data_IF_566438639420
#
_entry.id   IF_566438639420
#
_cell.length_a   1.000
_cell.length_b   1.000
_cell.length_c   1.000
_cell.angle_alpha   90.00
_cell.angle_beta   90.00
_cell.angle_gamma   90.00
#
_symmetry.space_group_name_H-M   'P 1'
#
loop_
_entity.id
_entity.type
_entity.pdbx_description
1 polymer ?
#
# COMPACT_ATOMS: atom_id res chain seq x y z
N UNK A 1 8.48 -7.66 -5.60
CA UNK A 1 8.08 -6.66 -6.62
C UNK A 1 7.50 -7.44 -8.02
N UNK A 2 6.21 -7.27 -8.48
CA UNK A 2 5.24 -7.82 -9.69
C UNK A 2 6.44 -7.16 -10.92
N UNK A 3 6.78 -6.38 -10.70
CA UNK A 3 7.15 -5.92 -12.39
C UNK A 3 7.89 -7.22 -12.91
N UNK A 4 9.15 -7.74 -12.43
CA UNK A 4 9.74 -8.74 -12.96
C UNK A 4 9.26 -10.28 -13.62
N UNK A 5 8.11 -10.37 -12.77
CA UNK A 5 6.86 -11.09 -12.76
C UNK A 5 6.69 -11.00 -14.37
N UNK A 6 5.86 -9.70 -14.37
CA UNK A 6 5.39 -9.03 -15.72
C UNK A 6 6.16 -9.58 -17.11
N UNK A 7 7.45 -8.96 -16.74
CA UNK A 7 8.59 -9.02 -17.82
C UNK A 7 8.76 -10.50 -18.29
N UNK A 8 8.69 -11.85 -17.29
CA UNK A 8 8.96 -12.52 -17.62
C UNK A 8 7.79 -13.17 -17.70
N UNK A 9 7.02 -13.41 -17.35
CA UNK A 9 6.20 -13.77 -18.57
C UNK A 9 5.52 -13.50 -19.83
N UNK A 10 5.87 -12.15 -20.02
CA UNK A 10 5.59 -11.65 -21.53
C UNK A 10 6.85 -12.38 -22.04
N UNK A 11 8.11 -12.35 -22.15
CA UNK A 11 9.17 -12.59 -22.41
C UNK A 11 8.92 -14.31 -22.89
N UNK A 12 8.08 -15.34 -22.13
CA UNK A 12 7.75 -16.13 -22.04
C UNK A 12 6.53 -16.28 -23.62
N UNK A 13 5.41 -15.68 -23.19
CA UNK A 13 4.16 -15.42 -24.09
C UNK A 13 4.14 -14.18 -24.78
N UNK A 14 4.63 -13.53 -25.38
CA UNK A 14 4.76 -12.40 -25.71
C UNK A 14 3.86 -11.93 -26.93
N UNK A 15 2.67 -13.29 -27.69
CA UNK A 15 1.80 -13.17 -28.43
C UNK A 15 0.51 -12.71 -27.14
N UNK A 16 0.69 -13.41 -25.95
CA UNK A 16 -0.53 -12.76 -25.02
C UNK A 16 -0.67 -11.92 -24.75
N UNK A 17 -2.00 -10.89 -24.41
CA UNK A 17 -2.63 -9.79 -23.81
C UNK A 17 -2.19 -9.78 -21.91
N UNK A 18 -1.48 -9.18 -21.57
CA UNK A 18 -1.49 -8.83 -20.34
C UNK A 18 -2.00 -7.46 -19.78
N UNK A 19 -3.07 -7.99 -18.55
CA UNK A 19 -3.71 -6.99 -17.74
C UNK A 19 -3.48 -6.99 -16.24
N UNK A 20 -4.18 -6.05 -15.48
CA UNK A 20 -4.10 -5.86 -13.81
C UNK A 20 -5.39 -6.26 -14.15
N UNK A 21 -6.11 -6.82 -13.83
CA UNK A 21 -7.76 -6.71 -13.68
C UNK A 21 -8.06 -6.21 -12.03
N UNK A 22 -7.02 -6.01 -10.87
CA UNK A 22 -7.81 -5.47 -10.21
C UNK A 22 -5.89 -4.95 -8.93
N UNK A 23 -6.33 -4.33 -8.27
CA UNK A 23 -5.08 -3.37 -7.76
C UNK A 23 -5.90 -2.12 -6.62
N UNK A 24 -5.14 -2.31 -5.30
CA UNK A 24 -5.95 -1.24 -4.11
C UNK A 24 -5.59 -1.46 -2.97
N UNK A 25 -5.35 -0.56 -1.96
CA UNK A 25 -5.44 -1.00 -0.72
C UNK A 25 -6.30 0.41 -0.04
N UNK A 26 -6.92 0.04 1.14
CA UNK A 26 -7.43 0.93 2.00
C UNK A 26 -6.77 2.38 2.34
N UNK A 27 -7.80 3.56 2.89
CA UNK A 27 -7.70 4.70 2.94
C UNK A 27 -8.36 5.30 4.03
N UNK A 28 -7.86 5.48 5.49
CA UNK A 28 -8.60 6.06 6.53
C UNK A 28 -8.33 7.49 7.11
N UNK A 29 -8.67 8.00 7.62
CA UNK A 29 -8.16 9.14 8.36
C UNK A 29 -7.20 8.98 9.06
N UNK A 30 -6.49 8.21 9.38
CA UNK A 30 -5.38 8.34 9.91
C UNK A 30 -4.49 9.07 9.22
N UNK A 31 -2.76 9.02 10.41
CA UNK A 31 -1.95 9.39 9.45
C UNK A 31 -0.34 9.17 9.84
N UNK A 32 0.47 8.71 9.18
CA UNK A 32 1.58 8.07 9.24
C UNK A 32 3.00 8.34 8.56
N UNK A 33 3.64 9.04 9.46
CA UNK A 33 4.79 10.07 9.09
C UNK A 33 5.82 8.87 8.05
N UNK A 34 5.58 7.55 8.68
CA UNK A 34 5.97 6.72 7.85
C UNK A 34 5.40 5.74 7.18
N UNK A 35 5.26 5.76 6.64
CA UNK A 35 3.89 4.86 5.63
C UNK A 35 4.22 3.13 5.72
N UNK A 36 3.66 2.44 6.59
CA UNK A 36 3.82 1.14 6.53
C UNK A 36 2.72 0.50 5.99
N UNK A 37 2.90 -0.65 5.53
CA UNK A 37 1.89 -1.69 5.37
C UNK A 37 1.03 -1.78 6.52
N UNK A 38 -0.63 -2.28 6.21
CA UNK A 38 -1.06 -2.00 7.59
C UNK A 38 -1.93 -1.00 8.35
N UNK A 39 -1.19 0.12 7.83
CA UNK A 39 -1.45 1.45 8.31
C UNK A 39 -3.21 2.00 8.20
N UNK A 40 -3.11 1.70 7.31
CA UNK A 40 -4.57 2.26 6.84
C UNK A 40 -4.61 3.30 6.28
N UNK A 41 -3.53 4.30 6.67
CA UNK A 41 -3.58 5.53 5.86
C UNK A 41 -3.28 6.07 4.69
N UNK A 42 -3.99 7.24 4.57
CA UNK A 42 -3.98 7.83 3.09
C UNK A 42 -2.29 8.00 2.72
N UNK A 43 -1.08 8.14 3.60
CA UNK A 43 0.07 8.18 3.17
C UNK A 43 0.64 6.94 2.53
N UNK A 44 -0.33 5.68 2.90
CA UNK A 44 0.19 4.35 2.61
C UNK A 44 -0.20 3.79 1.40
N UNK A 45 -1.82 4.56 1.47
CA UNK A 45 -2.74 4.35 0.17
C UNK A 45 -1.79 5.29 -1.32
N UNK A 46 -1.39 6.30 -1.06
CA UNK A 46 -0.71 7.09 -2.21
C UNK A 46 0.85 6.40 -2.19
N UNK A 47 1.36 5.64 -1.28
CA UNK A 47 2.88 5.32 -1.64
C UNK A 47 2.59 4.02 -2.48
N UNK A 48 1.30 2.70 -1.94
CA UNK A 48 0.87 1.91 -2.58
C UNK A 48 0.78 2.17 -3.89
N UNK A 49 -0.01 3.08 -4.63
CA UNK A 49 -0.44 3.52 -5.74
C UNK A 49 0.86 3.96 -6.87
N UNK A 50 1.57 4.94 -6.10
CA UNK A 50 2.90 5.41 -6.65
C UNK A 50 3.82 4.57 -7.25
N UNK A 51 4.03 3.39 -6.09
CA UNK A 51 4.70 2.34 -6.48
C UNK A 51 3.87 1.17 -7.53
N UNK A 52 2.89 1.36 -7.72
CA UNK A 52 2.38 0.39 -9.01
C UNK A 52 2.02 0.81 -10.22
N UNK A 53 1.71 2.09 -10.12
CA UNK A 53 1.38 3.34 -10.88
C UNK A 53 3.03 3.64 -11.91
N UNK A 54 4.56 3.14 -11.51
CA UNK A 54 5.59 3.07 -11.85
C UNK A 54 5.80 2.08 -12.23
N UNK A 55 5.25 0.64 -11.75
CA UNK A 55 5.42 -0.83 -12.30
C UNK A 55 4.74 -1.05 -13.27
N UNK A 56 3.36 -0.82 -13.45
CA UNK A 56 2.58 -0.70 -14.58
C UNK A 56 2.66 -0.33 -15.86
N UNK A 57 2.89 1.77 -15.65
CA UNK A 57 2.49 2.24 -16.79
C UNK A 57 4.02 2.20 -17.33
N UNK A 58 5.05 2.17 -16.65
CA UNK A 58 6.79 1.66 -17.41
C UNK A 58 6.32 0.50 -18.63
N UNK A 59 5.65 -0.49 -18.23
CA UNK A 59 5.58 -1.81 -19.44
C UNK A 59 4.56 -1.64 -20.46
N UNK A 60 4.70 -0.93 -21.86
CA UNK A 60 4.08 -1.00 -23.01
C UNK A 60 3.18 -1.98 -23.43
N UNK A 61 3.43 -2.99 -22.74
CA UNK A 61 2.96 -4.96 -23.02
C UNK A 61 1.68 -4.58 -22.24
N UNK A 62 1.39 -4.05 -21.10
CA UNK A 62 0.05 -4.15 -20.24
C UNK A 62 -0.75 -3.44 -20.75
N UNK A 63 -1.88 -4.05 -21.41
CA UNK A 63 -2.64 -3.39 -22.29
C UNK A 63 -3.99 -2.81 -21.46
N UNK A 64 -4.61 -3.23 -20.32
CA UNK A 64 -5.19 -2.47 -19.00
C UNK A 64 -4.76 -2.72 -17.87
N UNK A 65 -5.14 -1.87 -16.86
CA UNK A 65 -5.13 -1.94 -15.34
C UNK A 65 -6.35 -1.34 -14.84
N UNK A 66 -6.75 -1.96 -13.79
CA UNK A 66 -8.08 -1.48 -13.02
C UNK A 66 -7.92 -1.82 -11.36
N UNK A 67 -7.89 0.32 -11.37
CA UNK A 67 -7.78 0.25 -9.50
C UNK A 67 -9.23 -0.06 -8.74
N UNK A 68 -8.98 -0.75 -7.80
CA UNK A 68 -9.83 -1.22 -7.04
C UNK A 68 -10.15 -0.30 -5.69
N UNK A 69 -10.83 1.02 -5.72
CA UNK A 69 -11.61 1.22 -6.31
C UNK A 69 -12.07 2.93 -6.88
N UNK A 70 -12.68 3.43 -7.71
CA UNK A 70 -13.07 4.66 -7.88
C UNK A 70 -13.79 5.35 -6.17
N UNK A 71 -14.29 4.55 -5.65
CA UNK A 71 -15.38 5.27 -4.41
C UNK A 71 -15.38 3.82 -3.43
N UNK A 72 -15.03 4.68 -2.02
CA UNK A 72 -15.17 3.88 -0.85
C UNK A 72 -16.91 3.68 -0.72
N UNK A 73 -17.32 2.17 -0.61
CA UNK A 73 -18.51 1.86 -0.57
C UNK A 73 -18.83 0.88 0.76
N UNK A 74 -20.20 0.63 0.75
CA UNK A 74 -21.16 -0.04 1.94
C UNK A 74 -20.26 -1.53 1.70
N UNK A 75 -20.04 -2.06 2.83
CA UNK A 75 -19.57 -3.44 2.54
C UNK A 75 -19.14 -4.36 4.43
N UNK A 76 -20.49 -4.80 4.48
CA UNK A 76 -21.24 -5.25 5.54
C UNK A 76 -20.29 -6.48 6.59
N UNK A 77 -19.52 -7.03 5.90
CA UNK A 77 -18.27 -8.00 6.18
C UNK A 77 -17.06 -7.73 6.34
N UNK A 78 -16.67 -5.67 6.33
CA UNK A 78 -15.46 -5.47 6.42
C UNK A 78 -15.56 -4.37 7.60
N UNK A 79 -14.18 -4.58 8.03
CA UNK A 79 -13.55 -4.31 9.10
C UNK A 79 -12.43 -4.07 9.42
N UNK A 80 -11.39 -3.36 8.69
CA UNK A 80 -10.53 -2.51 8.30
C UNK A 80 -9.94 -1.56 9.10
N UNK A 81 -8.80 -1.34 9.93
CA UNK A 81 -8.57 -0.02 10.29
C UNK A 81 -10.10 0.26 11.55
N UNK A 82 -10.63 -0.65 12.06
CA UNK A 82 -11.66 -0.55 13.20
C UNK A 82 -12.51 0.32 12.39
N UNK A 83 -12.96 0.77 11.44
CA UNK A 83 -14.16 0.76 10.64
C UNK A 83 -14.88 -0.27 9.98
N UNK A 84 -16.72 -0.25 10.69
CA UNK A 84 -17.43 -1.61 10.28
C UNK A 84 -18.08 -1.09 8.63
N UNK A 85 -18.50 -2.09 8.31
CA UNK A 85 -19.27 -1.86 7.25
C UNK A 85 -18.95 -0.87 5.60
N UNK A 86 -17.81 -0.57 5.78
CA UNK A 86 -17.24 -0.19 4.64
C UNK A 86 -16.00 -0.67 4.23
N UNK A 87 -15.59 -0.60 3.08
CA UNK A 87 -14.75 -0.66 1.83
C UNK A 87 -14.07 0.40 1.56
N UNK A 88 -12.50 1.00 1.68
CA UNK A 88 -12.07 2.25 2.33
C UNK A 88 -11.09 2.12 0.91
N UNK A 89 -11.24 1.08 -0.41
CA UNK A 89 -10.15 1.11 -1.39
C UNK A 89 -10.12 2.22 -1.86
N UNK A 90 -11.30 3.11 -2.03
CA UNK A 90 -11.53 4.28 -3.14
C UNK A 90 -10.46 5.39 -3.08
N UNK A 91 -10.58 5.90 -4.32
CA UNK A 91 -9.55 6.89 -4.50
C UNK A 91 -10.35 8.12 -4.19
N UNK A 92 -12.00 8.04 -3.94
CA UNK A 92 -12.88 8.98 -3.31
C UNK A 92 -13.54 8.58 -2.63
N UNK A 93 -14.06 9.53 -1.42
CA UNK A 93 -14.91 8.91 -0.05
C UNK A 93 -15.95 8.74 -0.25
N UNK A 94 -16.61 7.59 -0.05
CA UNK A 94 -18.32 7.47 0.25
C UNK A 94 -19.09 8.24 -0.27
N UNK A 95 -18.84 9.80 0.33
CA UNK A 95 -20.11 10.48 0.04
C UNK A 95 -19.24 11.51 -1.38
N UNK A 96 -18.26 11.18 -2.01
CA UNK A 96 -17.89 11.71 -3.20
C UNK A 96 -17.42 13.29 -2.53
N UNK A 97 -17.19 13.82 -1.54
CA UNK A 97 -17.03 14.67 -1.28
C UNK A 97 -15.21 15.13 -1.32
N UNK A 98 -14.18 14.20 -0.75
CA UNK A 98 -13.07 14.16 -0.94
C UNK A 98 -11.70 13.20 -1.69
N UNK A 99 -11.17 13.94 -2.57
CA UNK A 99 -10.73 12.87 -3.96
C UNK A 99 -9.21 12.98 -2.97
N UNK A 100 -8.76 11.14 -2.38
CA UNK A 100 -7.77 11.57 -2.04
C UNK A 100 -6.46 11.26 -2.50
N UNK A 101 -5.41 11.68 -1.88
CA UNK A 101 -3.90 11.81 -2.33
C UNK A 101 -4.24 10.64 -4.02
N UNK A 102 -3.97 9.34 -3.84
CA UNK A 102 -4.17 8.78 -4.48
C UNK A 102 -4.21 8.76 -5.75
N UNK A 103 -6.09 9.32 -5.65
CA UNK A 103 -6.39 10.08 -6.84
C UNK A 103 -5.89 10.76 -7.96
N UNK A 104 -4.63 12.05 -7.13
CA UNK A 104 -3.87 12.69 -7.62
C UNK A 104 -2.54 12.09 -8.42
N UNK A 105 -2.04 11.42 -7.83
CA UNK A 105 -1.50 10.44 -8.40
C UNK A 105 -1.60 9.44 -9.78
N UNK A 106 -2.57 9.28 -9.92
CA UNK A 106 -3.38 8.66 -11.16
C UNK A 106 -3.53 9.99 -11.85
N UNK A 107 -4.06 11.26 -11.82
CA UNK A 107 -4.13 12.56 -12.30
C UNK A 107 -2.57 12.97 -13.06
N UNK A 108 -1.79 12.90 -12.10
CA UNK A 108 -0.61 13.41 -12.75
C UNK A 108 0.00 12.52 -14.17
N UNK A 109 -0.45 11.35 -14.24
CA UNK A 109 -0.02 10.55 -14.82
C UNK A 109 -0.88 10.33 -16.20
N UNK A 110 -2.09 10.54 -16.02
CA UNK A 110 -3.06 10.21 -17.36
C UNK A 110 -3.85 11.53 -17.75
N UNK A 111 -3.74 12.75 -16.74
CA UNK A 111 -4.39 13.78 -17.47
C UNK A 111 -3.35 14.79 -17.86
N UNK A 112 -4.07 15.29 -19.36
CA UNK A 112 -3.07 16.48 -20.15
C UNK A 112 -3.74 17.65 -19.95
N UNK A 113 -4.65 17.99 -18.77
CA UNK A 113 -4.85 19.18 -17.87
C UNK A 113 -4.49 19.55 -16.60
N UNK A 114 -3.46 20.62 -17.04
CA UNK A 114 -2.55 21.38 -16.42
C UNK A 114 -2.57 21.54 -14.57
N UNK A 115 -1.98 20.73 -13.78
CA UNK A 115 -2.52 20.70 -12.65
C UNK A 115 -1.25 20.81 -11.26
N UNK A 116 -1.02 21.21 -10.12
CA UNK A 116 -0.52 20.84 -9.34
C UNK A 116 -1.47 20.22 -7.87
N UNK A 117 -1.06 19.35 -6.76
CA UNK A 117 -1.41 18.82 -5.65
C UNK A 117 -0.78 18.74 -4.58
N UNK A 118 -0.99 19.44 -3.80
CA UNK A 118 -0.09 19.10 -2.38
C UNK A 118 -0.95 17.90 -1.31
N UNK A 119 -0.34 16.98 -1.08
CA UNK A 119 -0.64 15.77 -0.33
C UNK A 119 -0.19 16.26 0.80
N UNK A 120 -1.26 15.34 1.59
CA UNK A 120 -1.26 15.43 3.46
C UNK A 120 -1.73 15.94 3.69
N UNK A 121 -2.73 17.38 2.85
CA UNK A 121 -3.63 18.38 3.33
C UNK A 121 -4.54 18.22 4.98
N UNK A 122 -5.01 16.69 5.18
CA UNK A 122 -5.62 16.75 6.01
C UNK A 122 -5.19 16.52 7.50
N UNK A 123 -3.75 16.82 7.72
CA UNK A 123 -3.01 16.06 8.36
C UNK A 123 -1.92 17.49 8.64
N UNK A 124 -2.85 18.49 9.78
CA UNK A 124 -1.93 19.78 9.95
C UNK A 124 -0.79 19.57 10.95
N UNK A 125 -1.27 18.91 11.79
CA UNK A 125 -0.51 18.81 12.96
C UNK A 125 0.72 17.42 13.09
N UNK A 126 2.01 18.24 13.12
CA UNK A 126 3.32 17.38 12.82
C UNK A 126 3.99 17.42 14.18
N UNK A 127 4.39 16.63 14.48
CA UNK A 127 5.67 16.99 15.97
C UNK A 127 7.15 16.37 14.90
N UNK A 128 8.03 16.61 15.46
CA UNK A 128 9.51 16.70 14.95
C UNK A 128 9.72 17.96 14.20
N UNK A 129 11.58 18.00 13.91
CA UNK A 129 11.65 19.21 13.37
C UNK A 129 11.20 19.56 11.74
N UNK A 130 11.00 18.57 11.07
CA UNK A 130 10.79 18.52 9.55
C UNK A 130 9.43 17.92 8.98
N UNK A 131 9.28 18.03 8.27
CA UNK A 131 8.04 17.03 7.77
C UNK A 131 8.43 16.79 6.39
N UNK A 132 8.08 15.71 5.38
CA UNK A 132 8.42 15.21 4.28
C UNK A 132 6.96 15.53 3.72
N UNK A 133 6.65 16.38 2.23
CA UNK A 133 5.71 16.90 1.78
C UNK A 133 6.04 16.29 0.20
N UNK A 134 4.80 15.51 -0.54
CA UNK A 134 4.52 15.39 -1.31
C UNK A 134 3.53 16.21 -2.44
N UNK A 135 4.31 16.67 -3.54
CA UNK A 135 3.66 17.24 -4.61
C UNK A 135 3.61 16.45 -5.81
N UNK A 136 1.84 16.35 -6.32
CA UNK A 136 1.55 15.69 -7.65
C UNK A 136 1.57 16.72 -8.29
N UNK A 137 2.17 16.57 -10.21
CA UNK A 137 1.74 17.25 -11.12
C UNK A 137 2.39 16.54 -12.29
N UNK A 138 1.49 17.01 -13.19
CA UNK A 138 1.87 16.72 -14.73
C UNK A 138 2.82 17.69 -15.49
N UNK A 139 3.06 18.82 -14.64
CA UNK A 139 3.99 19.85 -15.55
C UNK A 139 5.58 19.43 -14.36
N UNK A 140 6.44 19.51 -15.56
CA UNK A 140 7.87 19.19 -15.47
C UNK A 140 8.31 19.97 -14.46
N UNK A 141 7.99 20.56 -13.66
CA UNK A 141 8.61 21.19 -12.72
C UNK A 141 8.04 21.95 -11.63
N UNK A 142 7.91 21.62 -9.96
CA UNK A 142 7.11 22.12 -9.38
C UNK A 142 8.24 23.02 -8.18
N UNK A 143 7.84 24.26 -7.70
CA UNK A 143 8.43 24.50 -6.84
C UNK A 143 7.65 25.08 -5.54
N UNK A 144 8.31 25.01 -4.33
CA UNK A 144 7.64 24.66 -2.85
C UNK A 144 7.60 26.03 -2.19
N UNK A 145 7.17 26.44 -1.21
CA UNK A 145 6.82 27.84 -0.75
C UNK A 145 6.40 27.78 0.31
N UNK A 146 7.20 27.82 2.11
CA UNK A 146 6.81 27.78 2.94
C UNK A 146 6.80 29.45 3.87
N UNK A 147 5.75 29.63 4.08
CA UNK A 147 5.64 30.70 4.77
C UNK A 147 5.85 32.16 3.14
N UNK A 148 5.94 32.09 2.15
CA UNK A 148 6.41 32.72 1.13
C UNK A 148 7.43 32.63 0.99
N UNK A 149 8.61 31.76 1.18
CA UNK A 149 9.91 31.86 0.97
C UNK A 149 9.95 30.22 0.46
N UNK A 150 10.53 30.54 -0.56
CA UNK A 150 11.35 29.23 -1.78
C UNK A 150 11.65 28.62 -0.89
N UNK A 151 11.78 27.21 -1.01
CA UNK A 151 12.45 25.55 -0.67
C UNK A 151 13.34 25.44 -1.90
N UNK A 152 13.35 25.90 -2.67
CA UNK A 152 13.66 25.38 -4.62
C UNK A 152 12.65 24.87 -5.56
N UNK A 153 12.94 24.96 -6.85
CA UNK A 153 12.38 24.05 -7.50
C UNK A 153 12.82 22.22 -7.62
N UNK A 154 11.96 21.46 -7.84
CA UNK A 154 12.09 20.15 -8.62
C UNK A 154 11.59 19.93 -9.74
N UNK A 155 12.62 18.97 -10.85
CA UNK A 155 11.94 18.34 -11.30
C UNK A 155 12.20 16.85 -10.79
N UNK A 156 10.59 15.77 -11.56
CA UNK A 156 10.41 14.55 -11.82
C UNK A 156 10.02 13.83 -12.40
N UNK A 157 10.69 12.85 -13.23
CA UNK A 157 10.54 11.93 -14.54
C UNK A 157 9.04 11.33 -13.86
N UNK A 158 8.87 10.97 -12.64
CA UNK A 158 7.71 9.83 -12.24
C UNK A 158 6.48 10.92 -11.39
N UNK A 159 6.50 12.19 -12.01
CA UNK A 159 5.26 13.34 -11.28
C UNK A 159 5.35 13.18 -9.93
N UNK A 160 6.07 12.76 -8.82
CA UNK A 160 6.26 12.65 -7.57
C UNK A 160 7.20 13.82 -7.22
N UNK A 161 6.91 15.02 -6.32
CA UNK A 161 8.06 15.83 -6.28
C UNK A 161 8.19 16.04 -4.71
N UNK A 162 9.30 15.24 -4.07
CA UNK A 162 9.16 15.36 -2.19
C UNK A 162 10.45 16.47 -2.06
N UNK A 163 9.55 17.13 -0.84
CA UNK A 163 9.95 18.05 -0.41
C UNK A 163 10.33 17.63 1.46
N UNK A 164 11.44 18.53 1.46
CA UNK A 164 11.66 18.52 3.56
C UNK A 164 11.28 19.78 3.78
N UNK A 165 10.69 20.00 4.54
CA UNK A 165 9.81 21.17 5.32
C UNK A 165 10.17 21.64 6.55
N UNK A 166 10.84 22.70 6.81
CA UNK A 166 11.02 22.72 8.39
C UNK A 166 9.34 23.00 9.00
N UNK A 167 9.51 22.31 10.02
CA UNK A 167 8.13 21.89 10.54
C UNK A 167 8.38 23.32 12.04
N UNK A 168 8.30 24.36 12.12
CA UNK A 168 8.03 25.26 13.18
C UNK A 168 7.24 26.48 13.37
N UNK A 169 6.08 26.01 14.25
CA UNK A 169 4.59 26.88 14.43
C UNK A 169 4.24 26.58 13.36
N UNK A 170 3.19 27.64 13.23
CA UNK A 170 2.41 27.27 11.70
C UNK A 170 2.70 27.73 10.52
N UNK A 171 3.07 26.80 9.73
CA UNK A 171 3.68 26.63 8.16
C UNK A 171 2.82 26.84 6.99
N UNK A 172 2.35 28.06 6.68
CA UNK A 172 1.69 28.27 5.36
C UNK A 172 2.06 27.55 3.51
N UNK A 173 2.13 26.61 3.54
CA UNK A 173 2.19 25.67 1.72
C UNK A 173 1.78 26.02 0.51
N UNK A 174 2.66 26.50 -0.20
CA UNK A 174 1.82 26.87 -1.37
C UNK A 174 3.19 26.18 -2.45
N UNK A 175 2.45 25.03 -3.33
CA UNK A 175 3.00 24.25 -4.41
C UNK A 175 2.66 25.24 -5.25
N UNK A 176 3.90 25.31 -6.63
CA UNK A 176 3.85 26.33 -8.18
C UNK A 176 4.00 25.50 -9.09
N UNK A 177 2.77 25.27 -9.89
CA UNK A 177 3.55 24.03 -10.93
C UNK A 177 3.41 25.40 -12.63
N UNK A 178 3.90 25.79 -13.06
CA UNK A 178 3.92 26.93 -14.29
C UNK A 178 2.44 27.78 -13.81
N UNK A 179 1.20 28.04 -14.23
CA UNK A 179 0.21 29.06 -14.01
C UNK A 179 -0.46 27.68 -12.48
N UNK A 180 -0.43 26.93 -12.56
CA UNK A 180 -1.57 26.42 -11.08
C UNK A 180 -0.64 26.07 -9.73
N UNK A 181 -1.62 26.49 -9.11
CA UNK A 181 -1.37 26.75 -7.93
C UNK A 181 -1.63 25.68 -6.88
N UNK A 182 -1.48 25.22 -5.52
CA UNK A 182 -2.57 24.91 -4.45
C UNK A 182 -1.47 25.00 -3.16
N UNK A 183 -2.56 24.86 -1.91
CA UNK A 183 -1.92 25.17 -0.86
C UNK A 183 -2.66 24.48 0.24
N UNK A 184 -1.50 24.55 1.27
CA UNK A 184 -2.23 24.03 2.64
C UNK A 184 -1.38 24.37 3.59
N UNK A 185 -1.34 23.67 4.81
CA UNK A 185 -0.90 24.44 6.21
C UNK A 185 0.21 23.39 6.66
N UNK A 186 1.08 22.95 7.63
CA UNK A 186 1.20 22.23 8.90
C UNK A 186 1.88 22.98 9.85
N UNK A 187 1.49 22.69 11.16
CA UNK A 187 1.46 23.13 12.22
C UNK A 187 2.61 21.90 13.30
N UNK A 188 3.21 22.66 13.93
CA UNK A 188 4.58 22.15 14.90
C UNK A 188 3.31 21.90 16.46
N UNK A 189 3.90 20.58 16.63
CA UNK A 189 3.09 19.92 17.86
C UNK A 189 4.04 19.56 18.57
N UNK A 190 3.88 19.56 20.17
CA UNK A 190 5.06 19.04 21.20
C UNK A 190 4.76 17.32 21.08
N UNK A 191 3.04 16.93 20.78
CA UNK A 191 3.18 15.76 21.00
C UNK A 191 1.92 14.89 19.90
N UNK A 192 2.10 14.29 19.36
CA UNK A 192 1.21 13.72 18.56
C UNK A 192 -0.06 13.79 18.72
N UNK A 193 -1.00 13.96 17.84
CA UNK A 193 -2.45 14.08 17.31
C UNK A 193 -3.38 13.06 17.62
N UNK A 194 -4.13 12.86 18.84
CA UNK A 194 -4.72 11.17 18.46
C UNK A 194 -5.58 10.93 18.37
N UNK A 195 -5.67 11.87 16.98
CA UNK A 195 -7.07 12.44 15.91
C UNK A 195 -6.68 11.16 15.06
N UNK A 196 -5.32 11.38 14.83
CA UNK A 196 -4.50 11.26 13.46
C UNK A 196 -4.10 9.33 13.57
N UNK A 197 -4.53 8.95 14.97
CA UNK A 197 -3.91 7.44 15.59
C UNK A 197 -4.41 6.24 15.12
N UNK A 198 -3.97 5.48 14.71
CA UNK A 198 -4.64 4.29 14.00
C UNK A 198 -4.84 3.50 14.91
N UNK A 199 -6.30 3.26 16.03
CA UNK A 199 -6.91 2.51 16.57
C UNK A 199 -6.48 1.19 16.33
N UNK A 200 -6.34 0.22 15.34
CA UNK A 200 -6.52 -1.44 15.00
C UNK A 200 -5.49 -1.24 14.33
N UNK A 201 -4.12 -1.46 14.36
CA UNK A 201 -3.12 -2.36 13.52
C UNK A 201 -3.95 -3.68 12.18
N UNK A 202 -3.79 -3.34 11.53
CA UNK A 202 -4.35 -4.48 10.32
C UNK A 202 -3.17 -5.26 10.32
N UNK A 203 -3.32 -6.37 9.78
CA UNK A 203 -2.30 -7.64 9.54
C UNK A 203 -2.04 -7.96 8.14
N UNK A 204 -2.07 -7.07 7.11
CA UNK A 204 -2.17 -7.17 5.66
C UNK A 204 -1.08 -6.67 5.05
N UNK A 205 -0.14 -7.95 4.51
CA UNK A 205 1.03 -7.41 4.04
C UNK A 205 0.83 -7.53 2.21
N UNK A 206 1.14 -6.21 1.76
CA UNK A 206 1.12 -6.63 0.49
C UNK A 206 2.22 -7.32 -0.42
N UNK A 207 2.21 -8.28 -1.45
CA UNK A 207 3.13 -8.72 -1.83
C UNK A 207 4.58 -8.07 -2.13
N UNK A 208 4.14 -6.75 -2.36
CA UNK A 208 5.27 -6.22 -2.33
C UNK A 208 6.60 -5.75 -1.20
N UNK A 209 5.63 -6.14 -0.49
CA UNK A 209 6.25 -5.74 1.26
C UNK A 209 6.97 -6.93 1.93
N UNK A 210 6.72 -8.15 1.25
CA UNK A 210 7.12 -8.99 1.44
C UNK A 210 8.70 -9.82 1.03
N UNK A 211 9.84 -9.53 1.33
CA UNK A 211 11.16 -10.26 1.15
C UNK A 211 11.13 -11.32 0.55
N UNK A 212 11.68 -11.30 -0.56
CA UNK A 212 11.94 -12.51 -1.59
C UNK A 212 13.28 -12.73 -1.54
N UNK A 213 14.17 -13.89 -0.79
CA UNK A 213 14.99 -14.33 -1.38
C UNK A 213 15.25 -15.50 -2.61
N UNK A 214 16.20 -15.01 -3.03
CA UNK A 214 16.19 -15.86 -4.46
C UNK A 214 16.56 -17.04 -3.96
N UNK A 215 15.98 -18.53 -4.74
CA UNK A 215 15.98 -19.79 -4.06
C UNK A 215 15.26 -20.47 -3.51
N UNK A 216 14.80 -19.42 -2.34
CA UNK A 216 13.88 -19.41 -1.47
C UNK A 216 12.51 -19.40 -1.63
N UNK A 217 11.38 -19.86 -0.45
CA UNK A 217 10.12 -19.53 -0.26
C UNK A 217 10.10 -18.15 0.33
N UNK A 218 8.84 -18.08 -0.09
CA UNK A 218 7.95 -16.74 0.59
C UNK A 218 6.83 -16.67 0.97
N UNK A 219 6.03 -15.60 1.73
CA UNK A 219 4.53 -15.74 1.64
C UNK A 219 3.73 -15.30 0.17
N UNK A 220 4.60 -15.25 -0.59
CA UNK A 220 4.17 -14.83 -1.96
C UNK A 220 3.74 -16.31 -2.92
N UNK A 221 4.80 -17.42 -2.08
CA UNK A 221 4.70 -18.85 -2.21
C UNK A 221 3.14 -19.67 -2.44
N UNK A 222 2.59 -20.36 -3.36
CA UNK A 222 2.00 -21.11 -3.45
C UNK A 222 1.87 -22.32 -2.06
N UNK A 223 1.06 -22.33 -1.28
CA UNK A 223 1.00 -23.60 0.27
C UNK A 223 1.58 -24.43 -0.35
N UNK A 224 0.82 -25.38 -1.58
CA UNK A 224 1.29 -26.57 -2.48
C UNK A 224 2.99 -26.83 -2.75
N UNK A 225 3.26 -25.19 -3.25
CA UNK A 225 4.61 -25.57 -3.48
C UNK A 225 5.77 -25.58 -1.92
N UNK A 226 5.31 -24.72 -1.51
CA UNK A 226 5.99 -24.86 0.36
C UNK A 226 5.86 -26.19 0.63
N UNK A 227 4.69 -26.87 0.98
CA UNK A 227 4.37 -28.08 0.97
C UNK A 227 5.68 -28.95 1.02
N UNK A 228 6.18 -29.20 -0.33
CA UNK A 228 7.11 -30.42 -0.91
C UNK A 228 8.39 -30.12 -0.13
N UNK A 229 8.78 -29.15 0.37
CA UNK A 229 9.66 -29.03 1.01
C UNK A 229 9.60 -29.72 2.71
N UNK A 230 10.09 -30.50 3.33
CA UNK A 230 9.75 -30.49 4.58
C UNK A 230 9.64 -29.60 5.61
N UNK A 231 10.43 -28.56 5.92
CA UNK A 231 10.96 -27.62 6.60
C UNK A 231 9.49 -26.15 6.32
N UNK A 232 9.25 -26.48 5.06
CA UNK A 232 8.20 -25.58 4.42
C UNK A 232 7.17 -25.79 5.19
N UNK A 233 6.68 -27.72 5.05
CA UNK A 233 5.56 -27.97 5.94
C UNK A 233 5.22 -27.74 7.06
N UNK A 234 6.36 -27.73 7.87
CA UNK A 234 6.23 -27.56 9.48
C UNK A 234 5.81 -26.05 9.64
N UNK A 235 5.87 -24.84 8.43
CA UNK A 235 5.85 -23.67 8.81
C UNK A 235 4.79 -23.15 8.45
N UNK A 236 3.93 -24.16 7.32
CA UNK A 236 2.23 -24.33 7.06
C UNK A 236 1.80 -24.87 7.78
N UNK A 237 1.83 -25.86 8.59
CA UNK A 237 1.20 -26.47 9.91
C UNK A 237 1.24 -25.37 11.02
N UNK A 238 2.66 -25.11 11.38
CA UNK A 238 2.18 -24.10 12.25
C UNK A 238 1.39 -22.89 12.06
N UNK A 239 1.39 -22.12 10.85
CA UNK A 239 0.61 -21.08 10.86
C UNK A 239 -1.01 -21.61 10.92
N UNK A 240 -1.18 -23.08 10.31
CA UNK A 240 -2.62 -23.37 10.25
C UNK A 240 -2.89 -23.89 11.78
N UNK A 241 -2.34 -23.86 12.65
CA UNK A 241 -2.49 -23.95 14.50
C UNK A 241 -2.84 -22.81 14.69
N UNK A 242 -1.63 -21.73 14.49
CA UNK A 242 -2.27 -20.59 14.95
C UNK A 242 -3.31 -19.92 14.20
N UNK A 243 -3.63 -20.37 13.42
CA UNK A 243 -5.28 -19.77 13.05
C UNK A 243 -6.30 -20.68 13.53
N UNK A 244 -6.26 -21.50 14.16
CA UNK A 244 -7.02 -22.66 14.67
C UNK A 244 -8.09 -23.36 13.19
N UNK A 245 -7.15 -23.53 12.43
CA UNK A 245 -7.77 -24.20 11.03
C UNK A 245 -6.70 -25.58 11.17
N UNK A 246 -7.74 -26.57 12.16
CA UNK A 246 -6.92 -27.66 12.42
C UNK A 246 -8.01 -28.32 13.24
N UNK A 247 -8.62 -30.06 12.71
CA UNK A 247 -9.40 -30.52 13.32
C UNK A 247 -8.65 -31.08 14.73
N UNK A 248 -9.47 -30.98 16.21
CA UNK A 248 -9.28 -31.51 17.46
C UNK A 248 -7.30 -30.71 17.87
N UNK A 249 -7.36 -29.32 17.55
CA UNK A 249 -6.42 -28.68 17.64
C UNK A 249 -5.02 -29.18 17.20
N UNK A 250 -4.95 -29.96 15.91
CA UNK A 250 -3.71 -30.24 15.42
C UNK A 250 -4.03 -29.90 14.07
N UNK A 251 -2.68 -29.75 13.58
CA UNK A 251 -2.67 -29.40 12.25
C UNK A 251 -3.16 -30.36 11.08
N UNK A 252 -4.82 -30.12 10.20
CA UNK A 252 -4.87 -30.81 9.01
C UNK A 252 -4.36 -31.16 7.77
N UNK A 253 -3.62 -31.73 7.58
CA UNK A 253 -2.38 -32.37 6.18
C UNK A 253 -3.68 -31.61 5.03
N UNK A 254 -5.05 -32.19 5.34
CA UNK A 254 -5.78 -32.57 4.22
C UNK A 254 -6.45 -30.95 3.91
N UNK A 255 -6.97 -30.35 4.81
CA UNK A 255 -7.09 -28.79 4.93
C UNK A 255 -6.22 -27.83 4.00
N UNK A 256 -4.64 -28.19 4.48
CA UNK A 256 -3.67 -27.26 3.74
C UNK A 256 -4.19 -27.60 2.41
N UNK A 257 -3.94 -29.09 2.19
CA UNK A 257 -3.66 -29.84 0.35
C UNK A 257 -5.36 -28.99 -0.06
N UNK A 258 -6.43 -28.70 0.64
CA UNK A 258 -7.13 -28.15 -0.27
C UNK A 258 -7.26 -26.40 -0.50
N UNK A 259 -6.47 -26.13 0.52
CA UNK A 259 -5.87 -24.72 0.38
C UNK A 259 -4.80 -24.47 -0.54
N UNK A 260 -3.94 -25.41 -1.00
CA UNK A 260 -2.71 -25.26 -1.35
C UNK A 260 -2.39 -24.49 -2.52
N UNK A 261 -3.66 -24.43 -3.54
CA UNK A 261 -3.52 -23.28 -4.49
C UNK A 261 -3.33 -21.62 -4.03
N UNK A 262 -3.51 -21.35 -2.58
CA UNK A 262 -3.22 -20.14 -2.58
C UNK A 262 -2.03 -19.31 -2.19
N UNK A 263 -1.74 -18.48 -2.41
CA UNK A 263 -0.62 -17.99 -1.58
C UNK A 263 -0.55 -17.83 0.20
N UNK A 264 0.36 -17.88 0.48
CA UNK A 264 0.13 -17.88 2.10
C UNK A 264 -0.03 -16.12 2.85
N UNK A 265 0.56 -15.43 1.77
CA UNK A 265 -0.10 -13.97 1.95
C UNK A 265 -1.13 -14.26 1.52
N UNK A 266 -2.12 -14.09 0.30
CA UNK A 266 -3.58 -14.28 -0.10
C UNK A 266 -4.21 -15.30 1.13
N UNK A 267 -3.68 -16.31 1.97
CA UNK A 267 -4.76 -17.06 2.76
C UNK A 267 -4.60 -16.24 3.99
N UNK A 268 -3.57 -15.42 4.50
CA UNK A 268 -3.84 -14.42 5.73
C UNK A 268 -4.60 -13.42 5.61
N UNK A 269 -4.98 -12.97 4.75
CA UNK A 269 -6.14 -11.59 4.13
C UNK A 269 -7.55 -12.48 4.04
N UNK A 270 -7.68 -13.50 3.84
CA UNK A 270 -9.09 -14.44 3.98
C UNK A 270 -9.08 -14.85 5.49
N UNK A 271 -8.27 -15.41 6.33
CA UNK A 271 -8.20 -15.69 7.41
C UNK A 271 -8.45 -14.34 8.91
N UNK A 272 -7.74 -13.52 8.51
CA UNK A 272 -7.92 -11.99 8.88
C UNK A 272 -9.20 -11.26 8.76
N UNK A 273 -10.18 -11.63 7.89
CA UNK A 273 -11.43 -11.20 7.76
C UNK A 273 -12.55 -12.44 8.65
N UNK A 274 -12.02 -13.61 8.90
CA UNK A 274 -13.38 -14.48 9.40
C UNK A 274 -13.17 -14.76 10.53
N UNK A 275 -12.31 -14.28 11.85
CA UNK A 275 -11.98 -14.93 13.12
C UNK A 275 -11.06 -14.04 14.42
N UNK A 276 -11.55 -14.48 15.28
CA UNK A 276 -11.05 -13.29 16.48
C UNK A 276 -9.41 -13.61 16.56
N UNK A 277 -8.79 -14.70 15.93
CA UNK A 277 -7.50 -15.00 15.82
C UNK A 277 -6.50 -13.89 14.81
N UNK A 278 -6.63 -12.91 14.90
CA UNK A 278 -5.92 -11.99 13.85
C UNK A 278 -4.40 -12.48 13.81
N UNK A 279 -3.63 -12.75 12.30
CA UNK A 279 -2.58 -13.11 12.36
C UNK A 279 -1.79 -11.53 12.26
N UNK A 280 -0.99 -11.25 13.57
CA UNK A 280 -0.28 -9.54 13.39
C UNK A 280 0.51 -9.91 12.11
N UNK A 281 0.82 -8.41 12.04
CA UNK A 281 2.09 -7.93 11.18
C UNK A 281 3.59 -8.83 11.02
N UNK A 282 3.81 -8.54 12.72
CA UNK A 282 5.08 -9.71 13.44
C UNK A 282 5.12 -10.68 13.43
N UNK A 283 4.30 -11.44 13.10
CA UNK A 283 3.50 -13.15 13.04
C UNK A 283 3.97 -13.31 11.37
N UNK A 284 3.59 -12.67 10.80
CA UNK A 284 3.62 -12.58 9.13
C UNK A 284 5.03 -12.37 8.64
N UNK A 285 5.53 -11.34 9.16
CA UNK A 285 6.91 -11.31 8.90
C UNK A 285 8.11 -12.29 9.53
N UNK A 286 7.61 -12.69 10.85
CA UNK A 286 8.35 -13.87 11.24
C UNK A 286 8.41 -15.21 10.20
N UNK A 287 7.04 -15.44 9.78
CA UNK A 287 7.01 -16.72 9.11
C UNK A 287 7.72 -16.66 7.69
N UNK A 288 7.83 -15.28 7.56
CA UNK A 288 8.45 -14.76 5.80
C UNK A 288 9.87 -15.36 6.14
N UNK A 289 10.37 -14.61 7.10
CA UNK A 289 11.62 -14.87 7.53
C UNK A 289 12.25 -16.38 7.65
N UNK A 290 11.64 -17.40 8.31
CA UNK A 290 11.42 -18.73 8.00
C UNK A 290 11.59 -19.35 6.69
N UNK A 291 10.33 -18.72 5.87
CA UNK A 291 10.26 -19.36 4.51
C UNK A 291 11.32 -19.13 3.81
N UNK A 292 11.93 -17.55 3.79
CA UNK A 292 13.75 -17.30 3.26
C UNK A 292 14.48 -18.68 3.93
N UNK A 293 14.16 -18.97 4.77
CA UNK A 293 15.29 -20.27 5.09
C UNK A 293 15.51 -21.42 3.97
N UNK A 294 14.16 -21.52 3.26
CA UNK A 294 13.40 -22.91 3.03
C UNK A 294 14.11 -22.93 1.54
N UNK A 295 14.91 -23.78 1.31
CA UNK A 295 15.68 -23.80 -0.20
C UNK A 295 14.18 -24.45 -0.88
N UNK A 296 13.88 -23.73 -2.40
CA UNK A 296 13.11 -24.00 -2.95
C UNK A 296 13.11 -25.54 -3.89
N UNK A 297 12.70 -26.55 -3.82
CA UNK A 297 12.68 -28.14 -4.34
C UNK A 297 11.74 -27.94 -5.85
#
# INVERSE_FOLDING_TARGET
MNGPWFDKFHAEHPALPIGCSEYGCEALNWHSDTPQQGDYTEEYQAYYHEELIKQLFSRPYIWATHVWNMFDFGADARNEGGENGQNHKGLVTIDRQYKKDAFYAYKAWLSDEPFVHLCGKRFVNHTGDTVRITVYSNQPQVELFANGVSLGAQQAEDHFFRFTVPNRGVTRLEAVAGACRDSGTICHVDTPDERYRLRERGAILNWFDVTENEGFYSLNDRISDIMKAPEGKRVILDLLAMVGMGGNGEPDENFARMIGGFTVLRLSGLVGTLGENKLTKETLLSLNARLNTVARV
#
